data_IF_407563732827
#
_entry.id   IF_407563732827
#
_cell.length_a   1.000
_cell.length_b   1.000
_cell.length_c   1.000
_cell.angle_alpha   90.00
_cell.angle_beta   90.00
_cell.angle_gamma   90.00
#
_symmetry.space_group_name_H-M   'P 1'
#
loop_
_entity.id
_entity.type
_entity.pdbx_description
1 polymer ?
#
# COMPACT_ATOMS: atom_id res chain seq x y z
N UNK A 1 2.18 -15.55 24.96
CA UNK A 1 1.02 -14.57 24.25
C UNK A 1 1.39 -13.94 23.02
N UNK A 2 1.18 -14.57 22.05
CA UNK A 2 2.06 -13.75 20.49
C UNK A 2 1.49 -12.62 20.39
N UNK A 3 1.84 -11.04 20.63
CA UNK A 3 0.94 -9.79 19.96
C UNK A 3 0.96 -10.25 18.30
N UNK A 4 0.58 -10.36 17.88
CA UNK A 4 -0.18 -10.18 16.48
C UNK A 4 0.31 -8.53 16.21
N UNK A 5 1.65 -8.66 15.04
CA UNK A 5 1.62 -7.63 14.89
C UNK A 5 0.83 -6.91 13.66
N UNK A 6 0.66 -5.52 13.85
CA UNK A 6 -0.20 -5.02 13.04
C UNK A 6 0.36 -5.07 11.71
N UNK A 7 0.33 -5.65 10.81
CA UNK A 7 1.04 -5.88 9.53
C UNK A 7 -0.69 -4.86 8.44
N UNK A 8 -1.44 -4.77 9.20
CA UNK A 8 -2.71 -4.53 7.80
C UNK A 8 -2.80 -2.94 7.76
N UNK A 9 -2.33 -2.34 7.97
CA UNK A 9 -2.30 -0.56 7.61
C UNK A 9 -1.44 -0.35 6.57
N UNK A 10 -0.05 -0.93 5.94
CA UNK A 10 0.49 -0.90 4.93
C UNK A 10 -0.09 -1.06 3.36
N UNK A 11 -0.44 -2.35 3.41
CA UNK A 11 -0.85 -2.87 2.19
C UNK A 11 -2.06 -1.65 1.75
N UNK A 12 -2.87 -1.64 2.27
CA UNK A 12 -4.36 -1.19 2.32
C UNK A 12 -4.93 0.13 1.59
N UNK A 13 -3.88 1.17 1.99
CA UNK A 13 -3.22 2.42 2.04
C UNK A 13 -3.41 3.06 0.12
N UNK A 14 -2.10 2.02 0.66
CA UNK A 14 -1.26 2.13 -1.33
C UNK A 14 -2.22 1.64 -2.06
N UNK A 15 -2.66 0.38 -1.68
CA UNK A 15 -3.49 -0.30 -2.67
C UNK A 15 -4.95 0.18 -3.17
N UNK A 16 -5.20 1.09 -2.22
CA UNK A 16 -6.63 1.96 -2.16
C UNK A 16 -6.27 3.14 -2.79
N UNK A 17 -5.25 3.66 -3.30
CA UNK A 17 -4.77 4.51 -4.20
C UNK A 17 -4.58 4.04 -5.17
N UNK A 18 -4.05 3.08 -5.46
CA UNK A 18 -4.02 2.40 -6.77
C UNK A 18 -5.04 2.35 -7.56
N UNK A 19 -5.90 1.52 -7.11
CA UNK A 19 -7.29 1.19 -6.69
C UNK A 19 -8.18 2.73 -7.61
N UNK A 20 -8.05 4.02 -6.96
CA UNK A 20 -8.47 5.45 -7.19
C UNK A 20 -8.20 5.99 -8.33
N UNK A 21 -6.45 5.24 -8.61
CA UNK A 21 -5.91 6.33 -9.53
C UNK A 21 -6.37 4.97 -11.01
N UNK A 22 -5.95 4.32 -10.75
CA UNK A 22 -6.38 3.28 -12.21
C UNK A 22 -8.32 3.01 -12.36
N UNK A 23 -8.96 3.03 -11.40
CA UNK A 23 -10.57 3.30 -11.38
C UNK A 23 -10.69 4.47 -12.06
N UNK A 24 -10.06 5.56 -12.10
CA UNK A 24 -10.55 6.86 -13.14
C UNK A 24 -10.90 6.63 -14.48
N UNK A 25 -9.47 5.69 -15.15
CA UNK A 25 -9.98 5.17 -16.15
C UNK A 25 -10.60 4.06 -16.82
N UNK A 26 -10.45 2.95 -16.09
CA UNK A 26 -10.72 1.66 -15.81
C UNK A 26 -12.52 1.37 -14.99
N UNK A 27 -12.89 1.43 -15.59
CA UNK A 27 -14.38 1.34 -14.95
C UNK A 27 -14.67 0.03 -13.99
N UNK A 28 -14.15 -1.46 -14.35
CA UNK A 28 -14.40 -2.21 -13.76
C UNK A 28 -13.63 -2.57 -12.89
N UNK A 29 -12.09 -1.61 -12.39
CA UNK A 29 -11.41 -1.12 -11.11
C UNK A 29 -12.25 -0.58 -10.40
N UNK A 30 -13.04 0.59 -10.47
CA UNK A 30 -13.92 1.00 -10.09
C UNK A 30 -14.47 0.53 -9.08
N UNK A 31 -15.54 -0.37 -9.76
CA UNK A 31 -16.88 -1.02 -9.04
C UNK A 31 -16.00 -2.38 -8.11
N UNK A 32 -15.33 -3.04 -8.82
CA UNK A 32 -14.28 -3.87 -7.74
C UNK A 32 -13.70 -3.09 -6.76
N UNK A 33 -13.43 -1.89 -6.40
CA UNK A 33 -12.88 -1.21 -5.44
C UNK A 33 -13.79 -0.54 -4.61
N UNK A 34 -15.29 -0.31 -5.34
CA UNK A 34 -16.26 -0.42 -4.11
C UNK A 34 -16.95 -1.36 -3.53
N UNK A 35 -17.05 -2.46 -4.34
CA UNK A 35 -17.00 -3.71 -3.94
C UNK A 35 -16.30 -3.91 -2.62
N UNK A 36 -14.78 -3.84 -2.61
CA UNK A 36 -14.09 -4.00 -1.48
C UNK A 36 -13.89 -3.37 -0.29
N UNK A 37 -14.51 -1.88 -0.67
CA UNK A 37 -14.30 -1.11 0.49
C UNK A 37 -15.40 -1.18 1.12
N UNK A 38 -16.82 -2.03 1.02
CA UNK A 38 -17.76 -2.47 1.12
C UNK A 38 -17.68 -3.71 1.73
N UNK A 39 -16.87 -4.91 1.56
CA UNK A 39 -16.48 -5.83 1.99
C UNK A 39 -15.76 -5.50 3.79
N UNK A 40 -14.42 -4.73 3.46
CA UNK A 40 -13.73 -4.08 4.51
C UNK A 40 -14.60 -3.09 5.58
N UNK A 41 -15.61 -2.59 5.01
CA UNK A 41 -16.92 -1.89 6.27
C UNK A 41 -17.37 -3.11 7.33
N UNK A 42 -17.99 -4.29 6.14
CA UNK A 42 -18.18 -5.44 6.97
C UNK A 42 -17.83 -5.89 7.70
N UNK A 43 -16.45 -6.34 7.59
CA UNK A 43 -15.42 -6.87 8.22
C UNK A 43 -15.17 -6.58 9.37
N UNK A 44 -15.18 -4.91 9.15
CA UNK A 44 -14.94 -4.18 10.86
C UNK A 44 -16.11 -4.34 11.41
N UNK A 45 -17.27 -4.16 11.05
CA UNK A 45 -18.31 -4.86 12.09
C UNK A 45 -18.44 -6.20 12.92
N UNK A 46 -18.66 -7.16 11.75
CA UNK A 46 -18.08 -8.37 12.02
C UNK A 46 -17.27 -8.80 13.06
N UNK A 47 -16.06 -8.13 13.14
CA UNK A 47 -14.66 -8.13 13.94
C UNK A 47 -15.77 -7.92 15.64
N UNK A 48 -16.34 -6.58 15.02
CA UNK A 48 -16.63 -5.77 16.59
C UNK A 48 -17.47 -7.16 17.20
N UNK A 49 -18.61 -8.04 16.64
CA UNK A 49 -19.19 -8.87 17.12
C UNK A 49 -18.58 -10.21 17.13
N UNK A 50 -17.14 -10.40 17.20
CA UNK A 50 -16.30 -11.81 17.17
C UNK A 50 -17.06 -12.49 16.17
N UNK A 51 -17.31 -12.23 15.09
CA UNK A 51 -17.96 -13.37 14.16
C UNK A 51 -17.05 -13.09 12.50
N UNK A 52 -15.43 -12.86 12.78
CA UNK A 52 -15.24 -12.60 11.27
C UNK A 52 -15.73 -13.20 10.43
N UNK A 53 -15.65 -12.48 9.22
CA UNK A 53 -16.29 -12.85 7.52
C UNK A 53 -15.19 -13.78 7.14
N UNK A 54 -15.51 -15.08 6.38
CA UNK A 54 -14.02 -15.90 6.01
C UNK A 54 -14.65 -15.78 4.47
N UNK A 55 -13.45 -16.22 3.31
CA UNK A 55 -13.89 -16.21 2.26
C UNK A 55 -12.60 -15.08 1.75
N UNK A 56 -12.10 -15.25 0.36
CA UNK A 56 -11.37 -14.16 -0.41
C UNK A 56 -12.19 -13.84 -1.06
N UNK A 57 -12.00 -12.12 -1.49
CA UNK A 57 -12.54 -11.26 -2.97
C UNK A 57 -11.17 -11.53 -4.26
N UNK A 58 -12.14 -11.95 -4.94
CA UNK A 58 -11.29 -11.92 -6.35
C UNK A 58 -10.61 -10.66 -6.58
N UNK A 59 -9.29 -9.63 -6.72
CA UNK A 59 -8.89 -8.87 -6.31
C UNK A 59 -8.36 -8.58 -8.20
N UNK A 60 -8.96 -8.00 -9.17
CA UNK A 60 -8.08 -8.08 -10.37
C UNK A 60 -6.95 -6.57 -10.48
N UNK A 61 -7.11 -5.73 -9.90
CA UNK A 61 -6.17 -4.67 -9.54
C UNK A 61 -4.45 -5.10 -10.42
N UNK A 62 -4.17 -6.37 -9.97
CA UNK A 62 -2.64 -6.61 -10.18
C UNK A 62 -2.88 -7.02 -11.93
N UNK A 63 -3.75 -7.45 -12.31
CA UNK A 63 -4.13 -7.54 -14.07
C UNK A 63 -4.08 -6.55 -15.33
N UNK A 64 -4.26 -5.23 -14.21
CA UNK A 64 -3.94 -4.07 -14.66
C UNK A 64 -2.40 -3.36 -15.35
N UNK A 65 -2.52 -3.32 -16.52
CA UNK A 65 -0.82 -2.81 -17.22
C UNK A 65 -0.59 -1.89 -15.99
N UNK A 66 -1.61 -0.63 -15.85
CA UNK A 66 -1.10 0.27 -14.94
C UNK A 66 -0.69 0.14 -13.72
N UNK A 67 -0.79 -0.86 -13.14
CA UNK A 67 -0.79 -1.53 -11.47
C UNK A 67 0.92 -2.30 -11.82
N UNK A 68 2.02 -2.08 -12.44
CA UNK A 68 2.74 -2.60 -12.48
C UNK A 68 3.97 -1.06 -13.19
N UNK A 69 3.18 0.08 -13.51
CA UNK A 69 3.74 1.40 -13.18
C UNK A 69 3.73 1.89 -12.05
N UNK A 70 2.94 1.67 -11.45
CA UNK A 70 2.64 2.61 -10.07
C UNK A 70 3.60 1.30 -8.94
N UNK A 71 3.74 0.52 -9.19
CA UNK A 71 4.74 -0.32 -8.11
C UNK A 71 6.19 0.81 -7.78
N UNK A 72 6.66 1.04 -8.90
CA UNK A 72 7.87 2.19 -8.84
C UNK A 72 7.69 3.16 -8.46
N UNK A 73 6.46 3.77 -8.52
CA UNK A 73 6.29 5.31 -8.30
C UNK A 73 6.20 5.28 -6.48
N UNK A 74 5.68 5.17 -5.80
CA UNK A 74 6.23 4.83 -4.54
C UNK A 74 7.03 4.74 -4.13
N UNK A 75 8.33 3.93 -4.23
CA UNK A 75 9.71 4.21 -3.52
C UNK A 75 10.26 5.42 -4.01
N UNK A 76 9.62 5.74 -4.98
CA UNK A 76 10.12 6.85 -5.68
C UNK A 76 10.02 7.81 -5.24
N UNK A 77 8.70 8.59 -4.89
CA UNK A 77 7.93 9.04 -4.17
C UNK A 77 8.33 9.62 -3.33
N UNK A 78 9.01 8.52 -1.66
CA UNK A 78 8.98 8.70 -0.69
C UNK A 78 10.55 8.70 -0.73
N UNK A 79 11.67 8.04 -1.92
CA UNK A 79 12.78 8.47 -1.63
C UNK A 79 12.85 10.12 -1.92
N UNK A 80 12.22 10.61 -3.24
CA UNK A 80 12.33 11.67 -3.25
C UNK A 80 11.97 13.20 -1.83
N UNK A 81 10.83 12.77 -0.91
CA UNK A 81 10.54 13.28 -0.10
C UNK A 81 11.50 13.48 1.17
N UNK A 82 12.42 11.90 0.90
CA UNK A 82 13.47 11.95 2.14
C UNK A 82 14.65 12.80 1.57
N UNK A 83 14.69 13.02 0.44
CA UNK A 83 16.08 13.69 -0.13
C UNK A 83 15.61 15.32 0.40
N UNK A 84 14.45 15.85 -0.06
CA UNK A 84 13.66 17.09 0.47
C UNK A 84 13.69 17.22 1.71
N UNK A 85 13.64 16.58 2.67
CA UNK A 85 13.44 16.72 3.97
C UNK A 85 11.94 16.95 4.58
N UNK A 86 11.23 16.82 3.50
CA UNK A 86 9.99 16.98 3.48
C UNK A 86 8.74 16.40 4.83
N UNK A 87 8.89 17.55 5.63
CA UNK A 87 8.14 17.31 6.84
C UNK A 87 6.93 16.56 7.11
N UNK A 88 6.20 15.84 5.80
CA UNK A 88 5.54 14.70 6.08
C UNK A 88 6.16 13.31 5.67
N UNK A 89 7.24 13.70 5.19
CA UNK A 89 7.82 12.28 4.27
C UNK A 89 7.79 10.91 4.83
N UNK A 90 7.21 11.43 6.30
CA UNK A 90 7.36 9.37 7.49
C UNK A 90 5.79 9.13 7.64
N UNK A 91 5.00 10.72 7.40
CA UNK A 91 3.80 10.25 7.43
C UNK A 91 3.33 9.59 6.31
N UNK A 92 3.75 9.82 4.94
CA UNK A 92 3.51 9.83 3.71
C UNK A 92 3.73 8.26 3.28
N UNK A 93 5.12 8.31 4.30
CA UNK A 93 5.91 6.86 4.08
C UNK A 93 4.66 5.51 4.37
N UNK A 94 3.61 5.65 5.45
CA UNK A 94 2.33 5.07 6.39
C UNK A 94 3.38 3.97 6.91
N UNK A 95 4.62 4.32 7.40
CA UNK A 95 5.12 3.08 8.36
C UNK A 95 5.00 2.72 9.85
N UNK A 96 4.64 1.73 10.62
CA UNK A 96 4.18 1.71 11.55
C UNK A 96 5.55 2.54 12.57
N UNK A 97 6.53 2.79 12.24
CA UNK A 97 7.56 3.32 12.61
C UNK A 97 8.73 4.00 11.69
N UNK A 98 9.32 5.22 12.11
CA UNK A 98 9.85 5.97 11.27
C UNK A 98 11.13 5.16 10.92
N UNK A 99 11.88 3.79 11.79
CA UNK A 99 12.82 3.46 11.69
C UNK A 99 12.64 2.29 10.59
N UNK A 100 11.51 1.87 9.91
CA UNK A 100 11.06 1.46 9.04
C UNK A 100 11.51 1.69 7.93
N UNK A 101 10.98 3.32 7.69
CA UNK A 101 10.85 4.48 6.62
C UNK A 101 12.49 4.22 6.11
N UNK A 102 13.15 4.94 7.26
CA UNK A 102 14.62 4.91 6.77
C UNK A 102 15.70 3.41 6.69
N UNK A 103 15.05 2.04 7.20
CA UNK A 103 15.56 1.06 6.49
C UNK A 103 15.66 1.01 5.12
N UNK A 104 13.93 0.99 4.91
CA UNK A 104 13.85 0.56 3.30
C UNK A 104 14.57 1.67 2.36
N UNK A 105 14.71 3.08 2.51
CA UNK A 105 14.17 4.21 1.85
C UNK A 105 15.55 5.20 2.17
N UNK A 106 16.43 5.13 3.10
CA UNK A 106 17.53 5.71 3.34
C UNK A 106 18.56 5.27 2.47
N UNK A 107 18.95 5.78 1.44
CA UNK A 107 20.39 5.45 0.59
C UNK A 107 21.08 5.44 1.19
N UNK A 108 21.40 5.77 2.36
CA UNK A 108 23.05 5.34 2.84
C UNK A 108 23.62 3.81 2.62
N UNK A 109 21.79 3.26 2.96
CA UNK A 109 22.15 1.85 2.94
C UNK A 109 21.82 0.99 1.45
N UNK A 110 21.91 2.15 0.33
CA UNK A 110 21.38 1.13 -0.70
C UNK A 110 23.06 1.02 -1.36
N UNK A 111 22.87 -0.36 -1.22
CA UNK A 111 24.19 -1.03 -1.78
C UNK A 111 24.16 -0.25 -3.50
N UNK A 112 25.16 0.32 -3.91
CA UNK A 112 25.30 0.73 -5.66
C UNK A 112 25.35 -0.71 -6.04
N UNK A 113 24.41 -1.07 -6.81
CA UNK A 113 24.69 -2.80 -7.17
C UNK A 113 24.94 -1.93 -8.81
N UNK A 114 26.45 -1.88 -9.17
CA UNK A 114 27.03 -1.24 -10.17
C UNK A 114 25.98 -2.21 -11.19
N UNK A 115 25.31 -1.41 -12.36
CA UNK A 115 25.25 -2.37 -13.14
C UNK A 115 26.24 -2.33 -14.39
N UNK A 116 26.05 -3.50 -14.25
CA UNK A 116 27.05 -4.00 -15.64
C UNK A 116 26.64 -4.30 -16.93
N UNK A 117 26.31 -3.69 -17.69
CA UNK A 117 25.79 -3.78 -19.34
C UNK A 117 26.23 -5.04 -20.05
#
# INVERSE_FOLDING_TARGET
MMLNKAESGRGSVWQDAMYTYIGSFEPAIAKQFEAKKMREAAQRIANRVNSPIHGGMDLQLTNQPAYFSMLDIRPVAITTKLENSDPDAYDFAGHASPSTTAQLYDRRKMKIVKATE
#
